data_IF_694483541369
#
_entry.id   IF_694483541369
#
_cell.length_a   1.000
_cell.length_b   1.000
_cell.length_c   1.000
_cell.angle_alpha   90.00
_cell.angle_beta   90.00
_cell.angle_gamma   90.00
#
_symmetry.space_group_name_H-M   'P 1'
#
loop_
_entity.id
_entity.type
_entity.pdbx_description
1 polymer ?
#
# COMPACT_ATOMS: atom_id res chain seq x y z
N UNK A 1 38.24 -14.25 -6.82
CA UNK A 1 37.09 -14.92 -7.22
C UNK A 1 36.55 -15.41 -6.29
N UNK A 2 37.34 -16.28 -5.70
CA UNK A 2 36.67 -16.99 -4.82
C UNK A 2 35.62 -16.36 -3.56
N UNK A 3 35.88 -15.13 -3.15
CA UNK A 3 35.63 -14.34 -1.98
C UNK A 3 34.13 -13.64 -2.73
N UNK A 4 34.14 -13.17 -3.85
CA UNK A 4 32.84 -12.87 -4.27
C UNK A 4 31.97 -13.78 -4.62
N UNK A 5 32.65 -14.75 -5.09
CA UNK A 5 31.25 -16.32 -5.11
C UNK A 5 31.05 -16.34 -4.15
N UNK A 6 31.70 -15.99 -2.63
CA UNK A 6 31.50 -16.65 -1.43
C UNK A 6 30.16 -15.63 -0.98
N UNK A 7 30.49 -14.28 -1.22
CA UNK A 7 29.22 -13.06 -0.57
C UNK A 7 27.87 -13.65 -1.64
N UNK A 8 28.40 -13.44 -2.98
CA UNK A 8 27.63 -13.76 -3.50
C UNK A 8 25.99 -15.13 -3.54
N UNK A 9 26.60 -15.51 -2.93
CA UNK A 9 26.04 -17.08 -2.69
C UNK A 9 25.51 -16.88 -1.37
N UNK A 10 26.05 -16.36 -0.49
CA UNK A 10 25.75 -15.65 1.36
C UNK A 10 24.19 -15.00 0.28
N UNK A 11 24.17 -13.89 -0.16
CA UNK A 11 23.56 -13.45 -0.57
C UNK A 11 22.18 -14.06 -0.97
N UNK A 12 22.23 -14.43 -2.25
CA UNK A 12 21.30 -15.30 -2.66
C UNK A 12 20.58 -16.40 -1.72
N UNK A 13 21.08 -16.49 -0.84
CA UNK A 13 20.76 -17.95 0.45
C UNK A 13 19.54 -16.96 1.24
N UNK A 14 19.75 -15.96 1.46
CA UNK A 14 18.41 -14.78 1.53
C UNK A 14 17.12 -14.59 0.97
N UNK A 15 16.07 -15.49 1.64
CA UNK A 15 14.79 -14.55 0.54
C UNK A 15 14.45 -13.26 0.39
N UNK A 16 14.63 -12.85 1.28
CA UNK A 16 14.62 -11.07 1.11
C UNK A 16 15.11 -10.13 0.40
N UNK A 17 16.62 -10.87 -0.27
CA UNK A 17 17.33 -10.17 -0.90
C UNK A 17 17.34 -10.65 -2.20
N UNK A 18 16.81 -12.13 -2.75
CA UNK A 18 16.24 -12.71 -3.94
C UNK A 18 14.88 -12.06 -4.04
N UNK A 19 13.94 -11.77 -3.11
CA UNK A 19 12.72 -10.94 -3.35
C UNK A 19 13.23 -9.81 -4.13
N UNK A 20 13.68 -8.87 -3.46
CA UNK A 20 14.04 -7.07 -3.66
C UNK A 20 15.15 -7.31 -4.95
N UNK A 21 15.81 -7.96 -5.42
CA UNK A 21 16.35 -8.05 -6.64
C UNK A 21 15.63 -8.39 -7.49
N UNK A 22 14.85 -9.32 -7.42
CA UNK A 22 13.94 -10.05 -8.87
C UNK A 22 12.58 -8.89 -8.98
N UNK A 23 12.00 -8.12 -7.78
CA UNK A 23 10.94 -7.84 -7.71
C UNK A 23 11.27 -6.24 -8.34
N UNK A 24 12.52 -5.66 -8.22
CA UNK A 24 13.28 -4.51 -8.76
C UNK A 24 13.58 -4.75 -10.45
N UNK A 25 14.71 -5.87 -10.44
CA UNK A 25 14.43 -6.16 -11.80
C UNK A 25 13.39 -6.72 -13.08
N UNK A 26 12.05 -7.11 -12.87
CA UNK A 26 11.20 -7.29 -13.64
C UNK A 26 10.27 -6.39 -13.30
N UNK A 27 10.20 -5.44 -12.40
CA UNK A 27 9.49 -4.37 -11.88
C UNK A 27 9.63 -3.10 -12.74
N UNK A 28 11.06 -2.81 -12.74
CA UNK A 28 11.47 -1.57 -13.83
C UNK A 28 11.44 -2.29 -15.15
N UNK A 29 11.63 -3.19 -15.63
CA UNK A 29 10.90 -3.61 -16.97
C UNK A 29 9.51 -3.94 -17.36
N UNK A 30 8.82 -4.58 -16.43
CA UNK A 30 7.32 -3.89 -16.54
C UNK A 30 7.18 -2.50 -16.45
N UNK A 31 7.63 -1.54 -15.96
CA UNK A 31 7.12 -0.03 -15.60
C UNK A 31 7.52 0.26 -17.13
N UNK A 32 8.50 0.28 -17.76
CA UNK A 32 9.25 0.27 -19.35
C UNK A 32 8.70 -0.14 -20.20
N UNK A 33 8.03 -1.83 -20.06
CA UNK A 33 7.33 -1.87 -21.64
C UNK A 33 6.06 -1.87 -21.51
N UNK A 34 5.07 -1.96 -20.12
CA UNK A 34 4.18 -1.67 -20.32
C UNK A 34 3.62 0.15 -20.66
N UNK A 35 2.82 -0.39 -21.57
CA UNK A 35 1.80 1.07 -22.28
C UNK A 35 1.97 2.01 -21.28
N UNK A 36 1.72 3.20 -21.51
CA UNK A 36 1.16 4.17 -20.03
C UNK A 36 -0.46 4.45 -20.66
N UNK A 37 -0.84 3.84 -18.49
CA UNK A 37 -1.91 4.10 -18.57
C UNK A 37 -2.74 2.88 -18.75
N UNK A 38 -2.01 1.91 -19.92
CA UNK A 38 -2.94 0.42 -20.16
C UNK A 38 -3.57 -0.40 -18.76
N UNK A 39 -2.60 -0.64 -17.54
CA UNK A 39 -3.19 -0.79 -16.76
C UNK A 39 -4.51 -0.79 -16.17
N UNK A 40 -5.06 -2.26 -16.07
CA UNK A 40 -6.50 -1.65 -15.55
C UNK A 40 -6.69 -0.37 -14.57
N UNK A 41 -7.91 0.41 -14.27
CA UNK A 41 -8.17 1.56 -13.74
C UNK A 41 -6.77 2.50 -13.30
N UNK A 42 -5.49 2.29 -14.27
CA UNK A 42 -4.48 3.21 -13.69
C UNK A 42 -4.31 4.44 -14.04
N UNK A 43 -5.61 4.61 -15.40
CA UNK A 43 -6.00 6.33 -15.71
C UNK A 43 -6.38 7.44 -14.15
N UNK A 44 -6.95 5.97 -13.70
CA UNK A 44 -7.99 7.02 -12.36
C UNK A 44 -7.30 7.30 -11.53
N UNK A 45 -6.27 6.07 -10.81
CA UNK A 45 -4.90 6.55 -10.10
C UNK A 45 -4.22 7.30 -9.91
N UNK A 46 -3.78 7.17 -11.71
CA UNK A 46 -3.23 8.88 -11.78
C UNK A 46 -3.71 10.37 -11.37
N UNK A 47 -4.68 10.06 -11.59
CA UNK A 47 -5.52 11.31 -12.00
C UNK A 47 -5.79 11.55 -10.23
N UNK A 48 -5.96 10.85 -9.00
CA UNK A 48 -5.73 10.92 -7.94
C UNK A 48 -4.82 11.11 -7.57
N UNK A 49 -3.42 10.07 -7.56
CA UNK A 49 -2.01 10.56 -6.97
C UNK A 49 -1.60 11.69 -8.16
N UNK A 50 -1.90 12.37 -9.28
CA UNK A 50 -1.80 13.76 -9.63
C UNK A 50 -2.68 15.01 -8.55
N UNK A 51 -3.11 14.59 -8.34
CA UNK A 51 -3.95 15.57 -7.88
C UNK A 51 -3.50 15.87 -6.20
N UNK A 52 -3.17 14.74 -5.54
CA UNK A 52 -2.29 14.34 -4.04
C UNK A 52 -1.42 15.44 -4.59
N UNK A 53 -0.73 14.96 -5.30
CA UNK A 53 0.76 15.78 -5.54
C UNK A 53 0.87 17.23 -5.76
N UNK A 54 -0.74 17.77 -6.06
CA UNK A 54 -0.86 19.33 -6.24
C UNK A 54 -1.76 19.66 -4.46
N UNK A 55 -1.46 18.94 -3.97
CA UNK A 55 -2.10 19.10 -2.25
C UNK A 55 -3.69 19.23 -2.28
N UNK A 56 -4.13 18.27 -3.49
CA UNK A 56 -5.76 18.31 -3.29
C UNK A 56 -6.00 17.07 -2.62
N UNK A 57 -6.57 17.13 -1.44
CA UNK A 57 -6.89 15.97 -0.59
C UNK A 57 -8.34 15.90 -0.84
N UNK A 58 -9.18 16.32 -1.20
CA UNK A 58 -10.70 16.17 -1.01
C UNK A 58 -10.91 15.02 -2.10
N UNK A 59 -11.67 14.23 -1.69
CA UNK A 59 -12.50 12.78 -2.28
C UNK A 59 -13.68 13.21 -2.36
N UNK A 60 -13.57 14.72 -3.79
CA UNK A 60 -14.75 14.87 -4.27
C UNK A 60 -14.53 13.99 -6.09
N UNK A 61 -16.17 14.32 -6.16
CA UNK A 61 -16.59 13.63 -7.66
C UNK A 61 -15.92 14.16 -8.81
N UNK A 62 -15.82 15.67 -8.76
CA UNK A 62 -15.05 16.69 -9.90
C UNK A 62 -13.86 16.97 -9.03
N UNK A 63 -12.46 16.71 -10.21
CA UNK A 63 -11.16 17.46 -9.75
C UNK A 63 -11.14 18.23 -10.68
N UNK A 64 -10.14 19.63 -10.60
CA UNK A 64 -9.89 20.26 -11.44
C UNK A 64 -8.51 20.15 -11.77
N UNK A 65 -7.76 19.46 -13.07
CA UNK A 65 -6.54 19.08 -13.27
C UNK A 65 -5.93 19.74 -13.94
N UNK A 66 -5.02 19.44 -14.89
CA UNK A 66 -4.08 19.81 -16.34
C UNK A 66 -4.85 18.88 -17.46
N UNK A 67 -5.48 19.60 -18.48
CA UNK A 67 -6.16 19.45 -18.91
C UNK A 67 -5.62 17.97 -19.68
N UNK A 68 -4.01 18.07 -19.91
CA UNK A 68 -3.61 16.70 -20.67
C UNK A 68 -3.46 15.53 -19.67
N UNK A 69 -3.54 16.05 -18.10
CA UNK A 69 -3.73 14.88 -17.56
C UNK A 69 -5.27 14.29 -17.13
N UNK A 70 -6.14 14.94 -17.72
CA UNK A 70 -7.52 14.63 -17.75
C UNK A 70 -7.82 13.66 -18.78
N UNK A 71 -7.79 14.27 -19.78
CA UNK A 71 -7.50 13.99 -20.94
C UNK A 71 -6.94 11.98 -21.33
N UNK A 72 -5.73 12.31 -21.44
CA UNK A 72 -5.14 10.83 -21.15
C UNK A 72 -5.34 9.52 -20.31
N UNK A 73 -5.88 10.18 -19.19
CA UNK A 73 -6.81 8.88 -17.88
C UNK A 73 -7.78 8.18 -18.39
N UNK A 74 -8.43 9.43 -19.59
CA UNK A 74 -9.32 8.94 -20.17
C UNK A 74 -9.42 8.08 -21.18
N UNK A 75 -7.89 8.17 -21.74
CA UNK A 75 -7.64 7.29 -23.38
C UNK A 75 -6.53 6.37 -22.82
N UNK A 76 -6.80 5.03 -23.07
CA UNK A 76 -5.81 4.33 -22.46
C UNK A 76 -5.18 4.05 -24.39
N UNK A 77 -3.94 5.18 -24.66
CA UNK A 77 -4.16 4.62 -26.14
C UNK A 77 -2.43 4.27 -26.07
N UNK A 78 -2.53 2.97 -26.81
CA UNK A 78 -1.68 1.61 -27.07
C UNK A 78 -0.46 2.35 -28.50
N UNK A 79 -1.50 3.36 -29.45
CA UNK A 79 -0.76 3.38 -30.10
C UNK A 79 0.36 4.33 -30.70
N UNK A 80 0.01 5.37 -29.79
CA UNK A 80 0.61 7.04 -29.71
C UNK A 80 1.28 6.99 -28.56
N UNK A 81 2.17 5.70 -27.64
CA UNK A 81 3.30 5.70 -27.08
C UNK A 81 4.38 6.76 -26.82
N UNK A 82 5.06 7.04 -27.94
CA UNK A 82 5.98 8.00 -27.93
C UNK A 82 5.86 9.66 -27.88
N UNK A 83 4.39 9.78 -28.47
CA UNK A 83 3.80 11.28 -28.47
C UNK A 83 2.92 11.53 -27.08
N UNK A 84 2.29 10.57 -26.23
CA UNK A 84 2.45 10.38 -25.29
C UNK A 84 3.62 10.83 -24.34
N UNK A 85 4.57 10.00 -24.22
CA UNK A 85 5.79 10.63 -23.82
C UNK A 85 6.20 11.86 -23.33
N UNK A 86 5.96 12.65 -24.70
CA UNK A 86 6.90 13.74 -25.28
C UNK A 86 5.66 15.14 -24.89
N UNK A 87 4.90 14.62 -24.18
CA UNK A 87 3.56 15.29 -23.85
C UNK A 87 3.87 16.78 -23.31
N UNK A 88 4.33 17.74 -23.24
CA UNK A 88 4.18 18.57 -22.13
C UNK A 88 3.18 19.09 -21.33
N UNK A 89 2.90 19.17 -19.86
CA UNK A 89 1.94 19.81 -19.20
C UNK A 89 1.34 20.80 -19.11
N UNK A 90 0.71 21.71 -19.43
CA UNK A 90 0.11 22.68 -19.17
C UNK A 90 -0.76 23.09 -17.99
N UNK A 91 -0.02 23.25 -17.04
CA UNK A 91 -0.71 23.39 -15.41
C UNK A 91 -1.64 24.71 -15.50
N UNK A 92 -1.53 25.69 -16.37
CA UNK A 92 -2.87 26.59 -16.30
C UNK A 92 -3.79 26.50 -16.99
N UNK A 93 -3.67 25.49 -18.01
CA UNK A 93 -5.10 24.89 -18.83
C UNK A 93 -5.45 23.63 -17.86
N UNK A 94 -6.80 23.76 -17.19
CA UNK A 94 -7.18 23.61 -16.21
C UNK A 94 -8.55 22.77 -16.86
N UNK A 95 -8.90 21.40 -16.29
CA UNK A 95 -9.80 20.70 -17.15
C UNK A 95 -11.25 20.21 -15.75
N UNK A 96 -12.43 20.25 -15.59
CA UNK A 96 -12.77 19.66 -14.46
C UNK A 96 -12.94 17.83 -15.13
N UNK A 97 -12.57 17.00 -14.31
CA UNK A 97 -12.37 16.06 -14.89
C UNK A 97 -13.78 14.96 -13.34
N UNK A 98 -14.05 14.01 -14.00
CA UNK A 98 -14.51 12.49 -12.89
C UNK A 98 -13.46 12.12 -12.22
N UNK A 99 -13.14 12.12 -10.89
CA UNK A 99 -11.82 11.54 -10.78
C UNK A 99 -12.28 10.76 -9.49
N UNK A 100 -13.37 10.18 -9.91
CA UNK A 100 -14.43 9.63 -8.98
C UNK A 100 -14.25 8.13 -8.06
N UNK A 101 -13.48 6.91 -9.03
CA UNK A 101 -13.42 5.50 -8.41
C UNK A 101 -12.61 5.49 -7.53
N UNK A 102 -11.02 6.42 -7.81
CA UNK A 102 -10.29 5.98 -6.91
C UNK A 102 -10.13 7.59 -5.79
N UNK A 103 -11.13 8.34 -5.71
CA UNK A 103 -11.73 9.34 -4.83
C UNK A 103 -11.89 8.64 -3.41
N UNK A 104 -12.91 7.02 -3.61
CA UNK A 104 -13.15 6.87 -2.44
C UNK A 104 -11.80 5.82 -1.68
N UNK A 105 -11.20 5.85 -2.31
CA UNK A 105 -9.82 5.43 -1.50
C UNK A 105 -9.18 6.23 -0.69
N UNK A 106 -8.24 6.55 0.97
CA UNK A 106 -7.34 7.13 1.30
C UNK A 106 -6.85 7.88 0.85
N UNK A 107 -5.82 9.07 0.86
CA UNK A 107 -5.14 9.52 0.22
C UNK A 107 -3.08 8.87 0.33
N UNK A 108 -3.30 8.16 1.49
CA UNK A 108 -2.42 6.95 2.40
C UNK A 108 -2.12 5.80 0.80
N UNK A 109 -2.98 5.56 0.28
CA UNK A 109 -3.09 4.20 -0.73
C UNK A 109 -2.13 4.63 -1.81
N UNK A 110 -2.56 6.14 -2.02
CA UNK A 110 -1.43 6.65 -3.25
C UNK A 110 -0.34 7.57 -3.04
N UNK A 111 0.12 7.19 -1.80
CA UNK A 111 1.33 8.26 -1.06
C UNK A 111 2.46 7.69 -2.03
N UNK A 112 3.19 6.79 -2.59
CA UNK A 112 4.45 6.65 -3.00
C UNK A 112 4.28 7.37 -4.53
N UNK A 113 3.20 6.83 -5.24
CA UNK A 113 2.71 7.30 -6.83
C UNK A 113 3.05 8.98 -6.44
N UNK A 114 2.39 9.42 -5.91
CA UNK A 114 2.14 10.68 -5.24
C UNK A 114 3.68 11.43 -4.81
N UNK A 115 4.38 10.78 -4.45
CA UNK A 115 5.90 11.16 -4.41
C UNK A 115 6.55 11.04 -5.55
N UNK A 116 6.42 9.90 -6.10
CA UNK A 116 7.16 9.78 -7.66
C UNK A 116 7.01 10.95 -8.40
N UNK A 117 5.72 11.64 -8.51
CA UNK A 117 4.55 12.36 -9.75
C UNK A 117 5.14 13.99 -8.92
N UNK A 118 5.50 13.83 -7.60
CA UNK A 118 5.95 15.47 -7.19
C UNK A 118 7.42 15.71 -7.79
N UNK A 119 8.33 14.87 -7.72
CA UNK A 119 9.66 14.54 -8.38
C UNK A 119 9.98 15.04 -9.60
N UNK A 120 8.62 14.36 -10.31
CA UNK A 120 8.67 14.54 -12.24
C UNK A 120 8.25 16.25 -11.92
N UNK A 121 7.23 16.76 -11.00
CA UNK A 121 6.59 17.66 -11.36
C UNK A 121 8.06 18.75 -11.29
N UNK A 122 8.67 18.70 -10.27
CA UNK A 122 9.79 19.77 -9.53
C UNK A 122 10.88 19.81 -10.73
N UNK A 123 10.86 18.96 -11.69
CA UNK A 123 11.96 18.84 -13.12
C UNK A 123 10.87 19.28 -13.97
N UNK A 124 10.00 19.79 -13.96
CA UNK A 124 9.02 20.28 -15.44
C UNK A 124 9.08 18.86 -15.93
N UNK A 125 8.50 17.80 -15.26
CA UNK A 125 8.74 16.62 -16.38
C UNK A 125 7.39 16.57 -17.32
N UNK A 126 7.39 16.19 -18.31
CA UNK A 126 6.53 15.94 -19.36
C UNK A 126 5.76 14.71 -18.85
N UNK A 127 4.28 14.62 -19.71
CA UNK A 127 3.37 13.36 -19.04
C UNK A 127 3.80 12.14 -18.43
N UNK A 128 4.44 11.78 -19.59
CA UNK A 128 5.35 10.36 -19.80
C UNK A 128 6.12 10.13 -18.48
N UNK A 129 7.15 11.14 -17.95
CA UNK A 129 8.17 11.11 -17.11
C UNK A 129 7.32 11.43 -15.26
N UNK A 130 6.23 12.06 -15.37
CA UNK A 130 5.25 11.88 -14.45
C UNK A 130 4.54 10.34 -13.96
N UNK A 131 4.25 10.12 -14.98
CA UNK A 131 4.03 8.64 -15.10
C UNK A 131 4.80 7.60 -14.87
N UNK A 132 5.79 7.60 -15.12
CA UNK A 132 7.35 7.02 -15.16
C UNK A 132 7.37 7.00 -13.84
N UNK A 133 8.24 7.96 -13.37
CA UNK A 133 8.15 8.23 -11.85
C UNK A 133 7.31 7.65 -10.66
N UNK A 134 5.97 8.04 -11.08
CA UNK A 134 4.92 7.53 -9.69
C UNK A 134 5.13 6.30 -9.78
N UNK A 135 5.05 5.25 -11.23
CA UNK A 135 5.52 3.75 -11.41
C UNK A 135 6.71 3.29 -10.77
N UNK A 136 7.72 3.74 -10.71
CA UNK A 136 8.78 4.25 -10.17
C UNK A 136 9.22 3.77 -9.09
N UNK A 137 8.38 5.10 -8.17
CA UNK A 137 8.25 5.70 -7.09
C UNK A 137 7.36 4.45 -5.94
N UNK A 138 6.30 3.73 -6.53
CA UNK A 138 5.33 2.34 -6.35
C UNK A 138 5.85 1.45 -6.31
N UNK A 139 6.52 0.65 -7.41
CA UNK A 139 7.79 -0.05 -7.16
C UNK A 139 8.62 -0.06 -6.10
N UNK A 140 9.45 0.92 -6.26
CA UNK A 140 10.67 1.14 -4.96
C UNK A 140 9.84 0.57 -3.48
N UNK A 141 8.46 1.30 -3.05
CA UNK A 141 8.03 1.53 -2.22
C UNK A 141 7.80 -0.25 -1.36
N UNK A 142 6.89 -0.82 -2.50
CA UNK A 142 6.53 -2.47 -2.83
C UNK A 142 7.84 -2.84 -2.14
N UNK A 143 8.63 -2.82 -3.21
CA UNK A 143 9.87 -3.86 -3.37
C UNK A 143 10.68 -3.88 -2.11
N UNK A 144 10.39 -2.18 -1.33
CA UNK A 144 11.34 -2.28 0.17
C UNK A 144 10.68 -2.59 1.49
N UNK A 145 9.12 -1.95 0.92
CA UNK A 145 8.01 -2.70 2.45
C UNK A 145 8.54 -4.39 2.38
N UNK A 146 8.20 -5.06 1.27
CA UNK A 146 8.15 -6.23 1.24
C UNK A 146 9.59 -7.54 1.64
N UNK A 147 10.37 -6.68 1.53
CA UNK A 147 11.76 -6.74 1.41
C UNK A 147 11.85 -7.10 3.28
N UNK A 148 11.04 -5.95 3.82
CA UNK A 148 10.98 -5.74 5.39
C UNK A 148 10.45 -7.04 5.87
N UNK A 149 9.37 -6.77 5.25
CA UNK A 149 7.74 -8.01 6.03
C UNK A 149 8.76 -9.41 5.69
N UNK A 150 9.39 -9.58 4.84
CA UNK A 150 10.07 -11.28 4.39
C UNK A 150 11.26 -11.18 5.35
N UNK A 151 12.03 -10.23 5.83
CA UNK A 151 13.28 -10.34 6.83
C UNK A 151 12.73 -10.88 7.85
N UNK A 152 11.18 -9.84 8.65
CA UNK A 152 10.52 -9.90 9.75
C UNK A 152 10.01 -11.38 9.98
N UNK A 153 9.22 -11.94 8.73
CA UNK A 153 8.08 -12.91 9.21
C UNK A 153 9.16 -14.33 9.19
N UNK A 154 9.40 -15.42 10.55
CA UNK A 154 9.40 -16.11 11.01
C UNK A 154 9.92 -17.38 10.25
N UNK A 155 8.65 -17.99 9.66
CA UNK A 155 8.40 -19.25 8.98
C UNK A 155 7.68 -18.68 7.70
N UNK A 156 8.00 -19.39 6.70
CA UNK A 156 7.14 -19.75 5.03
C UNK A 156 7.80 -18.80 4.34
N UNK A 157 8.94 -17.89 4.34
CA UNK A 157 9.91 -16.97 3.94
C UNK A 157 10.11 -17.01 2.41
N UNK A 158 10.26 -18.24 1.68
CA UNK A 158 10.11 -18.88 0.35
C UNK A 158 8.59 -18.41 0.00
N UNK A 159 7.16 -18.82 0.49
CA UNK A 159 6.03 -18.46 0.24
C UNK A 159 5.74 -17.47 -0.10
N UNK A 160 6.36 -16.18 0.82
CA UNK A 160 6.09 -15.16 0.45
C UNK A 160 7.04 -13.90 -0.45
N UNK A 161 7.70 -15.05 -1.01
CA UNK A 161 8.76 -14.53 -1.79
C UNK A 161 8.40 -14.88 -3.50
N UNK A 162 7.89 -16.01 -3.08
CA UNK A 162 6.68 -16.52 -4.70
C UNK A 162 5.36 -16.00 -4.49
N UNK A 163 4.86 -15.81 -3.61
CA UNK A 163 3.72 -14.96 -4.01
C UNK A 163 3.99 -13.56 -4.39
N UNK A 164 4.54 -12.62 -3.76
CA UNK A 164 5.41 -11.55 -3.68
C UNK A 164 5.88 -10.98 -5.02
N UNK A 165 6.36 -12.26 -6.07
CA UNK A 165 6.78 -11.94 -7.28
C UNK A 165 6.23 -12.55 -8.23
N UNK A 166 4.65 -12.65 -7.73
CA UNK A 166 3.89 -13.56 -8.95
C UNK A 166 3.43 -12.35 -9.76
N UNK A 167 3.19 -12.38 -11.15
CA UNK A 167 3.59 -11.83 -12.31
C UNK A 167 2.43 -10.16 -12.03
N UNK A 168 1.43 -10.96 -11.34
CA UNK A 168 0.64 -9.86 -11.59
C UNK A 168 0.62 -8.88 -10.11
N UNK A 169 1.23 -9.36 -9.21
CA UNK A 169 2.16 -8.25 -7.77
C UNK A 169 2.98 -7.55 -8.62
N UNK A 170 3.83 -7.37 -9.22
CA UNK A 170 4.74 -7.22 -9.85
C UNK A 170 4.06 -6.08 -10.43
N UNK A 171 3.23 -6.56 -11.81
CA UNK A 171 2.64 -5.52 -13.14
C UNK A 171 2.09 -4.80 -12.38
N UNK A 172 0.90 -4.74 -10.58
CA UNK A 172 0.48 -3.96 -10.47
C UNK A 172 1.22 -2.89 -9.14
N UNK A 173 2.65 -3.39 -8.96
CA UNK A 173 3.44 -2.51 -8.11
C UNK A 173 4.42 -1.75 -9.08
N UNK A 174 4.35 -1.96 -10.15
CA UNK A 174 4.84 -1.13 -11.73
C UNK A 174 4.05 -0.63 -12.43
N UNK A 175 2.90 -0.19 -11.65
CA UNK A 175 2.06 1.06 -11.91
C UNK A 175 1.97 1.82 -11.29
N UNK A 176 0.66 2.94 -11.62
CA UNK A 176 0.41 3.95 -10.29
C UNK A 176 -1.23 3.25 -9.15
N UNK A 177 -1.38 1.79 -9.69
CA UNK A 177 -2.26 1.31 -9.15
C UNK A 177 -1.67 1.44 -7.84
N UNK A 178 -3.57 1.84 -6.40
CA UNK A 178 -2.93 1.61 -5.14
C UNK A 178 -3.55 0.05 -4.60
N UNK A 179 -3.81 -0.65 -5.28
CA UNK A 179 -3.55 -2.39 -4.99
C UNK A 179 -2.03 -2.50 -4.36
N UNK A 180 -0.99 -1.51 -4.72
CA UNK A 180 -0.16 -2.43 -3.65
C UNK A 180 0.11 -2.21 -2.71
N UNK A 181 -0.50 -1.08 -2.13
CA UNK A 181 -0.47 -0.43 -0.94
C UNK A 181 -1.01 -1.93 -0.30
N UNK A 182 -2.34 -2.31 -0.51
CA UNK A 182 -3.37 -2.98 -0.03
C UNK A 182 -2.67 -4.50 -0.37
N UNK A 183 -1.65 -4.45 -1.27
CA UNK A 183 -0.68 -6.46 -1.21
C UNK A 183 -0.37 -5.80 0.11
N UNK A 184 0.54 -5.23 0.52
CA UNK A 184 1.56 -4.30 1.19
C UNK A 184 0.98 -4.63 2.80
N UNK A 185 -0.16 -4.66 2.89
CA UNK A 185 -0.84 -4.57 4.16
C UNK A 185 -1.21 -5.98 4.06
N UNK A 186 -1.69 -6.58 3.28
CA UNK A 186 -1.92 -8.03 3.24
C UNK A 186 -0.80 -8.94 4.07
N UNK A 187 -0.10 -8.48 3.38
CA UNK A 187 1.62 -9.46 3.36
C UNK A 187 2.14 -9.29 4.96
N UNK A 188 2.04 -7.78 5.48
CA UNK A 188 2.15 -7.44 6.78
C UNK A 188 1.34 -8.28 7.77
N UNK A 189 0.27 -8.25 7.55
CA UNK A 189 -1.48 -8.86 8.31
C UNK A 189 -0.71 -10.24 8.52
N UNK A 190 -0.14 -11.28 7.33
CA UNK A 190 -0.62 -12.42 7.11
C UNK A 190 1.12 -13.07 8.28
N UNK A 191 2.50 -11.81 8.02
CA UNK A 191 3.31 -12.36 8.54
C UNK A 191 3.40 -11.79 10.29
N UNK A 192 2.81 -10.99 10.81
CA UNK A 192 2.06 -10.46 11.63
C UNK A 192 1.82 -11.64 12.76
N UNK A 193 0.63 -11.95 11.87
CA UNK A 193 -0.22 -13.22 12.51
C UNK A 193 0.33 -14.49 12.69
N UNK A 194 1.14 -15.12 11.41
CA UNK A 194 2.10 -16.06 11.83
C UNK A 194 3.74 -16.36 12.82
N UNK A 195 3.88 -14.63 12.91
CA UNK A 195 4.90 -14.81 14.23
C UNK A 195 4.15 -14.37 15.09
N UNK A 196 2.92 -14.40 15.46
CA UNK A 196 2.05 -14.19 16.78
C UNK A 196 1.72 -15.86 16.83
N UNK A 197 1.27 -17.04 16.32
CA UNK A 197 1.18 -18.36 16.29
C UNK A 197 2.54 -19.08 17.13
N UNK A 198 3.55 -18.54 16.55
CA UNK A 198 5.26 -19.09 16.43
C UNK A 198 5.65 -18.45 17.91
N UNK A 199 4.51 -17.71 18.52
CA UNK A 199 5.26 -17.25 19.40
C UNK A 199 5.14 -18.18 21.15
N UNK A 200 5.52 -18.43 21.90
CA UNK A 200 5.13 -18.92 23.09
C UNK A 200 5.56 -17.98 24.46
N UNK A 201 5.80 -17.06 24.04
CA UNK A 201 5.64 -15.88 25.61
C UNK A 201 4.11 -15.02 24.89
N UNK A 202 3.98 -14.18 26.03
CA UNK A 202 2.50 -13.08 26.22
C UNK A 202 3.33 -12.09 25.57
N UNK A 203 2.25 -11.58 24.78
CA UNK A 203 2.06 -10.56 23.70
C UNK A 203 2.48 -9.17 24.55
N UNK A 204 3.61 -8.36 24.07
CA UNK A 204 4.34 -7.09 24.79
C UNK A 204 3.13 -6.09 23.88
N UNK A 205 3.42 -4.75 24.98
CA UNK A 205 3.16 -3.82 24.54
C UNK A 205 3.37 -3.30 23.22
N UNK A 206 4.37 -3.81 22.21
CA UNK A 206 4.89 -3.32 21.35
C UNK A 206 3.82 -3.86 20.30
N UNK A 207 3.78 -5.29 20.56
CA UNK A 207 3.13 -6.22 18.89
C UNK A 207 1.65 -6.00 19.68
N UNK A 208 1.32 -6.04 20.34
CA UNK A 208 -0.22 -5.10 20.97
C UNK A 208 -0.88 -3.71 19.75
N UNK A 209 0.32 -2.82 20.38
CA UNK A 209 0.24 -1.73 19.12
C UNK A 209 0.68 -2.57 17.80
N UNK A 210 1.19 -3.20 17.09
CA UNK A 210 1.28 -3.23 15.70
C UNK A 210 -0.12 -3.94 15.37
N UNK A 211 -0.84 -4.88 15.91
CA UNK A 211 -1.60 -5.40 15.81
C UNK A 211 -2.49 -4.34 15.07
N UNK A 212 -2.74 -3.52 16.04
CA UNK A 212 -3.78 -2.15 15.69
C UNK A 212 -3.31 -1.46 14.97
N UNK A 213 -2.21 -0.96 14.75
CA UNK A 213 -1.39 -0.50 13.27
C UNK A 213 -1.46 -1.25 11.67
N UNK A 214 -1.64 -2.83 11.93
CA UNK A 214 -2.29 -3.40 10.89
C UNK A 214 -3.44 -3.55 10.66
N UNK A 215 -4.52 -3.19 11.51
CA UNK A 215 -5.65 -3.93 11.43
C UNK A 215 -6.21 -2.25 11.13
N UNK A 216 -5.98 -0.96 11.31
CA UNK A 216 -6.04 0.28 11.02
C UNK A 216 -5.36 0.38 9.33
N UNK A 217 -4.13 -0.12 8.75
CA UNK A 217 -3.76 -0.15 7.44
C UNK A 217 -4.55 -1.00 6.93
N UNK A 218 -5.19 -2.18 7.00
CA UNK A 218 -6.44 -3.11 6.60
C UNK A 218 -7.21 -2.16 6.22
N UNK A 219 -7.88 -1.43 7.21
CA UNK A 219 -9.34 -0.81 7.08
C UNK A 219 -8.92 0.17 5.81
N UNK A 220 -8.00 1.06 6.19
CA UNK A 220 -7.43 2.17 4.84
C UNK A 220 -7.16 1.48 3.93
N UNK A 221 -6.61 0.92 3.78
CA UNK A 221 -6.63 -0.02 2.46
C UNK A 221 -7.91 -0.68 1.37
N UNK A 222 -8.35 -1.46 1.78
CA UNK A 222 -10.02 -1.83 1.82
C UNK A 222 -10.57 -2.43 2.88
N UNK A 223 -11.81 -2.00 3.17
CA UNK A 223 -12.71 -2.30 4.44
C UNK A 223 -12.82 -4.35 4.19
N UNK A 224 -13.02 -4.61 3.40
CA UNK A 224 -13.18 -5.68 3.30
C UNK A 224 -11.83 -6.76 3.83
N UNK A 225 -10.49 -6.57 3.34
CA UNK A 225 -9.13 -7.05 3.91
C UNK A 225 -9.09 -6.85 5.25
N UNK A 226 -9.99 -6.26 6.10
CA UNK A 226 -10.17 -6.83 7.80
C UNK A 226 -10.16 -8.39 7.87
N UNK A 227 -10.70 -8.79 6.93
CA UNK A 227 -10.99 -10.35 7.25
C UNK A 227 -10.07 -11.30 7.64
N UNK A 228 -8.99 -10.81 7.21
CA UNK A 228 -7.44 -11.35 6.98
C UNK A 228 -7.10 -11.55 8.87
N UNK A 229 -7.72 -10.54 9.36
CA UNK A 229 -7.36 -10.78 11.04
C UNK A 229 -8.16 -12.08 11.79
N UNK A 230 -9.20 -11.89 10.68
CA UNK A 230 -10.21 -13.04 11.40
C UNK A 230 -9.15 -14.29 12.40
N UNK A 231 -8.05 -15.30 12.13
CA UNK A 231 -7.18 -16.18 12.39
C UNK A 231 -6.59 -15.52 13.90
N UNK A 232 -6.37 -14.23 14.13
CA UNK A 232 -6.02 -13.81 15.52
C UNK A 232 -7.40 -13.74 16.21
N UNK A 233 -8.43 -14.34 16.28
CA UNK A 233 -9.48 -15.08 17.26
C UNK A 233 -9.33 -15.94 17.82
N UNK A 234 -8.25 -16.60 16.87
CA UNK A 234 -7.86 -18.11 17.12
C UNK A 234 -6.32 -18.42 17.72
N UNK A 235 -6.06 -17.34 17.97
CA UNK A 235 -4.93 -17.10 19.21
C UNK A 235 -4.84 -17.97 20.12
N UNK A 236 -4.01 -18.57 20.78
CA UNK A 236 -3.97 -19.20 21.78
C UNK A 236 -4.11 -18.17 23.29
N UNK A 237 -5.05 -18.57 24.14
CA UNK A 237 -5.41 -17.76 25.30
C UNK A 237 -3.63 -17.49 25.93
N UNK A 238 -2.94 -18.65 26.32
CA UNK A 238 -1.74 -17.99 26.66
C UNK A 238 -0.64 -16.78 26.13
N UNK A 239 -0.98 -16.49 25.38
CA UNK A 239 -0.47 -15.19 24.53
C UNK A 239 -1.12 -13.61 25.38
N UNK A 240 -2.47 -13.76 25.79
CA UNK A 240 -3.13 -12.94 26.24
C UNK A 240 -2.99 -13.08 27.98
N UNK A 241 -2.01 -11.78 28.79
CA UNK A 241 -1.85 -11.78 30.01
C UNK A 241 -3.70 -11.85 30.60
N UNK A 242 -3.95 -12.45 32.07
CA UNK A 242 -4.73 -11.70 32.15
C UNK A 242 -5.30 -10.81 33.40
N UNK A 243 -4.91 -9.95 32.49
CA UNK A 243 -4.81 -8.25 33.03
C UNK A 243 -6.05 -7.74 32.52
N UNK A 244 -6.91 -6.84 33.15
CA UNK A 244 -8.13 -6.47 32.69
C UNK A 244 -8.00 -5.23 31.33
N UNK A 245 -6.87 -5.17 31.16
CA UNK A 245 -6.23 -4.18 29.83
C UNK A 245 -5.97 -4.31 28.87
N UNK A 246 -5.79 -6.05 29.07
CA UNK A 246 -5.49 -6.97 27.75
C UNK A 246 -7.47 -7.10 26.86
N UNK A 247 -8.06 -7.19 28.11
CA UNK A 247 -9.65 -7.49 27.74
C UNK A 247 -10.03 -6.44 26.33
N UNK A 248 -9.76 -4.94 27.15
CA UNK A 248 -10.23 -4.02 26.16
C UNK A 248 -9.79 -4.23 24.65
N UNK A 249 -8.46 -4.75 24.47
CA UNK A 249 -7.87 -5.06 22.94
C UNK A 249 -8.40 -5.89 22.38
N UNK A 250 -8.65 -7.09 23.11
CA UNK A 250 -9.34 -8.32 22.73
C UNK A 250 -11.08 -7.57 22.30
N UNK A 251 -11.55 -6.99 22.95
CA UNK A 251 -12.74 -6.76 22.61
C UNK A 251 -12.85 -5.96 21.02
N UNK A 252 -11.72 -4.31 21.25
CA UNK A 252 -11.52 -3.62 20.11
C UNK A 252 -11.35 -4.17 18.70
N UNK A 253 -10.52 -5.37 18.74
CA UNK A 253 -10.53 -6.58 17.80
C UNK A 253 -11.52 -7.25 17.31
N UNK A 254 -12.50 -7.44 18.18
CA UNK A 254 -14.00 -8.35 18.08
C UNK A 254 -14.69 -7.40 17.78
N UNK A 255 -14.47 -6.45 18.24
CA UNK A 255 -15.69 -5.17 17.78
C UNK A 255 -15.09 -4.75 16.61
N UNK A 256 -14.29 -4.15 15.54
CA UNK A 256 -13.77 -4.47 14.13
C UNK A 256 -14.35 -5.06 13.83
N UNK A 257 -14.07 -6.80 13.86
CA UNK A 257 -14.78 -7.42 13.04
C UNK A 257 -16.63 -7.32 13.01
N UNK A 258 -16.41 -7.50 14.10
CA UNK A 258 -18.16 -7.55 13.91
C UNK A 258 -18.56 -6.20 13.28
N UNK A 259 -18.09 -4.93 13.27
CA UNK A 259 -18.77 -4.23 11.99
C UNK A 259 -17.95 -4.08 10.56
N UNK A 260 -17.57 -5.23 10.13
CA UNK A 260 -17.24 -5.07 8.91
C UNK A 260 -18.09 -6.21 8.09
N UNK A 261 -19.16 -6.89 8.98
CA UNK A 261 -20.84 -7.69 8.77
C UNK A 261 -21.59 -6.42 8.45
N UNK A 262 -21.67 -5.43 8.44
CA UNK A 262 -22.79 -4.25 8.52
C UNK A 262 -22.69 -3.17 7.14
N UNK A 263 -23.58 -2.94 6.51
CA UNK A 263 -23.55 -2.54 5.30
C UNK A 263 -22.85 -0.94 5.50
N UNK A 264 -21.96 -0.07 6.39
CA UNK A 264 -21.90 0.95 6.95
C UNK A 264 -20.73 1.42 6.75
N UNK A 265 -20.24 1.99 5.16
CA UNK A 265 -18.95 2.14 5.29
C UNK A 265 -18.85 3.80 5.37
N UNK A 266 -19.64 4.81 5.66
CA UNK A 266 -19.18 6.06 6.03
C UNK A 266 -19.42 6.26 7.84
N UNK A 267 -19.82 5.85 8.58
CA UNK A 267 -19.68 5.94 10.08
C UNK A 267 -18.79 5.46 10.51
N UNK A 268 -18.56 4.55 9.90
CA UNK A 268 -17.16 4.09 10.68
C UNK A 268 -15.94 4.72 11.17
N UNK A 269 -15.46 5.47 10.01
CA UNK A 269 -14.50 5.73 9.53
C UNK A 269 -14.27 7.49 10.90
N UNK A 270 -15.32 7.72 11.07
CA UNK A 270 -15.58 8.52 12.45
C UNK A 270 -15.71 7.34 14.22
N UNK A 271 -16.36 6.44 14.09
CA UNK A 271 -15.93 5.68 14.87
C UNK A 271 -14.70 5.00 15.28
N UNK A 272 -14.11 4.49 14.59
CA UNK A 272 -12.59 3.78 14.45
C UNK A 272 -11.33 5.29 14.91
N UNK A 273 -11.66 6.06 14.42
CA UNK A 273 -10.71 7.54 14.52
C UNK A 273 -11.27 8.03 16.14
N UNK A 274 -12.40 7.95 16.78
CA UNK A 274 -13.10 8.42 17.93
C UNK A 274 -12.60 6.92 19.40
N UNK A 275 -12.64 6.09 18.43
CA UNK A 275 -12.39 4.87 19.40
C UNK A 275 -10.70 4.93 19.67
N UNK A 276 -10.04 5.21 18.71
CA UNK A 276 -8.45 5.63 18.95
C UNK A 276 -8.26 6.53 19.45
N UNK A 277 -9.11 7.79 19.22
CA UNK A 277 -8.34 8.82 19.92
C UNK A 277 -8.99 9.36 21.47
N UNK A 278 -9.95 8.21 21.86
CA UNK A 278 -10.55 7.87 23.72
C UNK A 278 -9.62 7.21 24.16
N UNK A 279 -9.39 6.11 23.26
CA UNK A 279 -7.94 4.98 23.97
C UNK A 279 -7.24 5.18 24.60
N UNK A 280 -5.96 6.35 23.50
CA UNK A 280 -4.83 6.74 23.63
C UNK A 280 -4.94 8.16 24.67
N UNK A 281 -6.12 9.31 24.51
CA UNK A 281 -6.24 10.39 25.91
C UNK A 281 -6.43 9.98 27.01
N UNK A 282 -7.36 8.36 27.28
CA UNK A 282 -7.67 8.35 28.31
C UNK A 282 -6.53 7.94 29.27
N UNK A 283 -4.72 7.13 27.78
CA UNK A 283 -4.10 6.54 28.71
C UNK A 283 -3.00 7.62 29.04
N UNK A 284 -2.87 8.59 28.60
CA UNK A 284 -2.09 9.55 28.71
C UNK A 284 -2.72 10.65 30.18
N UNK A 285 -3.59 10.61 30.80
CA UNK A 285 -4.36 11.25 31.81
C UNK A 285 -3.99 10.60 33.22
N UNK A 286 -3.57 9.01 33.19
CA UNK A 286 -3.06 8.41 33.95
C UNK A 286 -2.13 8.00 34.36
N UNK A 287 -0.70 8.52 33.16
CA UNK A 287 0.48 8.36 33.11
C UNK A 287 0.87 9.40 33.81
#
# INVERSE_FOLDING_TARGET
>A
MKKYWSRFLSFIKKPENVFISLSLFFGVLSAATVPLLSVNDEGVHYMRAYGLSQGKIESGVACTLPKEVVLKAKEADVNNFVTSYKKTINRNDTETGKCSSATGYPPIMHLPQTIGIMFANLIHGSLGITIIFGRLANLIFYSFALYFVIKWVRIGKWAFVATGLFPLMIHLAASLSGDSMTNIAIFTAIAATLNLFSQKSPLTRQQQLLIIAVACLLILTKSVTILLLSPVIFLPKRLFVPDKKSKIIFYSTKMVSSLSSSNISRPLFNSVASCIHTTLTHHWRTA
#
